data_IF_489599139813
#
_entry.id   IF_489599139813
#
_cell.length_a   1.000
_cell.length_b   1.000
_cell.length_c   1.000
_cell.angle_alpha   90.00
_cell.angle_beta   90.00
_cell.angle_gamma   90.00
#
_symmetry.space_group_name_H-M   'P 1'
#
loop_
_entity.id
_entity.type
_entity.pdbx_description
1 polymer ?
#
# COMPACT_ATOMS: atom_id res chain seq x y z
N UNK A 1 -14.20 -23.02 -0.41
CA UNK A 1 -14.78 -22.18 0.98
C UNK A 1 -15.72 -24.06 1.62
N UNK A 2 -15.00 -24.40 2.57
CA UNK A 2 -15.12 -25.50 3.20
C UNK A 2 -14.84 -25.34 4.49
N UNK A 3 -16.22 -25.35 5.58
CA UNK A 3 -16.27 -25.42 6.84
C UNK A 3 -16.83 -26.42 7.37
N UNK A 4 -15.43 -26.48 8.50
CA UNK A 4 -15.05 -27.75 9.09
C UNK A 4 -16.08 -27.26 10.78
N UNK A 5 -16.78 -27.31 10.72
CA UNK A 5 -17.39 -27.11 12.62
C UNK A 5 -16.75 -28.63 13.45
N UNK A 6 -15.86 -28.23 13.89
CA UNK A 6 -14.98 -28.96 15.30
C UNK A 6 -15.46 -28.62 16.63
N UNK A 7 -16.72 -28.62 17.52
CA UNK A 7 -16.55 -28.21 18.58
C UNK A 7 -16.25 -29.25 20.04
N UNK A 8 -15.20 -29.31 20.69
CA UNK A 8 -15.12 -30.01 21.71
C UNK A 8 -14.81 -29.37 23.11
N UNK A 9 -15.67 -28.87 24.04
CA UNK A 9 -15.47 -28.76 25.40
C UNK A 9 -14.87 -29.91 26.18
N UNK A 10 -14.14 -29.53 27.16
CA UNK A 10 -13.87 -30.10 28.31
C UNK A 10 -13.22 -29.65 28.92
N UNK A 11 -13.27 -29.33 30.47
CA UNK A 11 -12.49 -29.50 31.41
C UNK A 11 -12.08 -28.82 32.37
N UNK A 12 -11.76 -28.18 33.63
CA UNK A 12 -10.67 -27.10 34.59
C UNK A 12 -9.91 -28.24 34.73
N UNK A 13 -8.76 -28.46 34.95
CA UNK A 13 -8.17 -28.62 36.38
C UNK A 13 -6.80 -28.32 36.76
N UNK A 14 -6.05 -27.51 37.85
CA UNK A 14 -4.74 -27.34 38.63
C UNK A 14 -4.01 -26.75 38.19
N UNK A 15 -4.15 -25.27 39.74
CA UNK A 15 -2.83 -24.55 39.60
C UNK A 15 -2.00 -25.47 40.03
N UNK A 16 -0.74 -25.09 39.12
CA UNK A 16 0.64 -25.58 39.28
C UNK A 16 1.31 -24.24 39.40
N UNK A 17 1.62 -23.74 40.51
CA UNK A 17 2.71 -22.86 40.72
C UNK A 17 4.01 -23.12 40.17
N UNK A 18 4.48 -22.88 39.23
CA UNK A 18 5.58 -23.43 38.31
C UNK A 18 6.40 -22.48 38.90
N UNK A 19 7.28 -21.61 39.32
CA UNK A 19 7.94 -20.93 39.19
C UNK A 19 8.71 -21.11 37.57
N UNK A 20 8.01 -20.27 36.89
CA UNK A 20 8.62 -19.69 35.57
C UNK A 20 9.41 -18.94 35.72
N UNK A 21 11.06 -19.91 36.01
CA UNK A 21 12.41 -19.16 35.62
C UNK A 21 11.82 -19.05 34.00
N UNK A 22 11.82 -17.65 34.25
CA UNK A 22 11.51 -16.98 32.70
C UNK A 22 13.38 -16.77 32.44
N UNK A 23 13.88 -18.03 31.84
CA UNK A 23 14.93 -17.30 31.10
C UNK A 23 14.88 -17.02 30.16
N UNK A 24 15.43 -15.64 30.51
CA UNK A 24 14.95 -14.92 29.49
C UNK A 24 15.57 -15.26 28.05
N UNK A 25 14.53 -15.44 27.00
CA UNK A 25 15.26 -16.02 25.61
C UNK A 25 15.48 -14.27 25.34
N UNK A 26 16.79 -14.03 25.84
CA UNK A 26 17.32 -12.91 24.61
C UNK A 26 17.07 -13.37 23.32
N UNK A 27 16.50 -12.38 23.07
CA UNK A 27 15.80 -12.56 21.61
C UNK A 27 16.83 -13.10 20.52
N UNK A 28 17.28 -14.29 20.46
CA UNK A 28 18.43 -14.25 19.13
C UNK A 28 18.26 -12.96 18.00
N UNK A 29 19.21 -12.23 17.98
CA UNK A 29 19.67 -11.43 17.23
C UNK A 29 20.05 -11.99 15.88
N UNK A 30 19.47 -11.03 14.31
CA UNK A 30 19.48 -11.50 13.28
C UNK A 30 20.76 -11.53 12.43
N UNK A 31 21.45 -10.54 12.79
CA UNK A 31 23.16 -10.66 12.93
C UNK A 31 23.92 -11.04 13.53
N UNK A 32 25.03 -11.56 12.92
CA UNK A 32 26.29 -12.20 14.00
C UNK A 32 26.87 -11.52 15.10
N UNK A 33 26.86 -10.35 14.48
CA UNK A 33 27.98 -8.77 14.97
C UNK A 33 26.62 -7.43 15.32
N UNK A 34 25.31 -8.24 15.64
CA UNK A 34 24.12 -7.11 16.04
C UNK A 34 24.46 -6.34 17.23
N UNK A 35 23.98 -5.39 17.39
CA UNK A 35 23.86 -4.63 18.62
C UNK A 35 22.65 -5.00 19.32
N UNK A 36 22.92 -5.23 20.57
CA UNK A 36 21.98 -5.64 21.51
C UNK A 36 20.87 -4.52 22.02
N UNK A 37 19.69 -5.03 22.11
CA UNK A 37 18.44 -3.82 22.37
C UNK A 37 19.01 -2.50 23.12
N UNK A 38 19.29 -3.42 24.42
CA UNK A 38 19.89 -2.49 25.46
C UNK A 38 20.93 -1.27 25.07
N UNK A 39 21.70 -1.72 24.33
CA UNK A 39 22.71 -0.45 23.49
C UNK A 39 22.53 0.36 22.25
N UNK A 40 21.39 0.04 22.07
CA UNK A 40 20.44 1.09 20.97
C UNK A 40 20.54 2.40 21.35
N UNK A 41 20.46 3.16 20.68
CA UNK A 41 20.14 4.67 20.83
C UNK A 41 19.25 5.38 20.16
N UNK A 42 18.62 6.58 20.82
CA UNK A 42 17.83 6.73 19.86
C UNK A 42 18.37 8.59 19.28
N UNK A 43 18.03 8.57 17.92
CA UNK A 43 17.69 9.63 17.06
C UNK A 43 17.57 11.13 18.35
N UNK A 44 17.67 11.99 18.02
CA UNK A 44 17.59 13.45 18.32
C UNK A 44 16.50 14.35 17.44
N UNK A 45 15.70 14.71 17.91
CA UNK A 45 14.74 15.83 17.11
C UNK A 45 15.19 17.48 17.31
N UNK A 46 14.56 18.46 15.95
CA UNK A 46 14.81 19.47 16.44
C UNK A 46 14.91 20.28 17.44
N UNK A 47 14.13 19.32 18.79
CA UNK A 47 13.92 19.57 20.02
C UNK A 47 15.30 18.93 21.05
N UNK A 48 15.68 18.57 20.48
CA UNK A 48 16.39 17.94 21.40
C UNK A 48 16.05 16.42 21.89
N UNK A 49 14.65 16.22 21.78
CA UNK A 49 13.90 15.04 22.33
C UNK A 49 14.65 13.53 21.42
N UNK A 50 14.83 12.76 22.69
CA UNK A 50 15.26 11.48 21.70
C UNK A 50 13.92 10.44 21.43
N UNK A 51 14.03 10.47 20.01
CA UNK A 51 13.15 9.11 19.41
C UNK A 51 13.52 8.10 18.75
N UNK A 52 12.75 7.38 18.00
CA UNK A 52 13.12 6.34 17.47
C UNK A 52 13.29 6.69 15.99
N UNK A 53 13.77 5.87 15.09
CA UNK A 53 13.87 6.09 13.62
C UNK A 53 12.63 5.75 13.21
N UNK A 54 11.48 6.43 12.63
CA UNK A 54 10.65 5.87 12.69
C UNK A 54 9.91 5.68 10.76
N UNK A 55 9.87 4.41 10.26
CA UNK A 55 9.62 4.13 9.11
C UNK A 55 8.09 3.83 8.64
N UNK A 56 7.77 4.75 7.49
CA UNK A 56 6.60 4.50 6.92
C UNK A 56 6.72 3.59 5.92
N UNK A 57 5.67 2.48 6.43
CA UNK A 57 5.46 1.63 5.41
C UNK A 57 4.39 1.11 4.42
N UNK A 58 4.48 0.74 2.93
CA UNK A 58 3.45 0.72 2.85
C UNK A 58 2.28 -0.15 2.99
N UNK A 59 1.52 -0.79 2.68
CA UNK A 59 0.26 -1.44 2.65
C UNK A 59 0.45 -2.70 1.70
N UNK A 60 1.31 -2.97 0.57
CA UNK A 60 2.00 -4.13 -0.35
C UNK A 60 2.96 -5.20 0.92
N UNK A 61 2.98 -6.11 0.34
CA UNK A 61 3.67 -7.22 1.42
C UNK A 61 5.15 -6.87 1.31
N UNK A 62 5.22 -6.32 -0.27
CA UNK A 62 6.71 -6.31 -0.72
C UNK A 62 7.79 -4.69 0.26
N UNK A 63 7.04 -4.06 0.57
CA UNK A 63 7.11 -2.79 1.43
C UNK A 63 7.49 -3.29 2.83
N UNK A 64 6.49 -4.10 3.36
CA UNK A 64 6.85 -5.13 4.56
C UNK A 64 8.63 -6.00 4.84
N UNK A 65 8.11 -6.41 3.56
CA UNK A 65 9.61 -7.25 3.93
C UNK A 65 11.24 -6.17 3.65
N UNK A 66 10.61 -5.93 2.81
CA UNK A 66 12.12 -4.53 2.40
C UNK A 66 12.14 -3.75 3.98
N UNK A 67 11.07 -3.10 5.07
CA UNK A 67 10.45 -2.38 5.86
C UNK A 67 11.49 -3.11 6.85
N UNK A 68 10.94 -4.55 7.04
CA UNK A 68 11.71 -5.39 8.10
C UNK A 68 13.14 -5.38 8.07
N UNK A 69 13.65 -5.81 6.98
CA UNK A 69 14.79 -6.07 6.51
C UNK A 69 15.66 -4.55 7.08
N UNK A 70 15.34 -3.27 6.63
CA UNK A 70 15.56 -1.77 6.85
C UNK A 70 16.10 -2.02 8.14
N UNK A 71 14.79 -1.84 9.11
CA UNK A 71 14.54 -1.94 10.41
C UNK A 71 15.50 -2.85 10.96
N UNK A 72 15.79 -3.97 10.73
CA UNK A 72 17.00 -4.99 11.51
C UNK A 72 18.33 -4.19 11.30
N UNK A 73 18.74 -3.67 9.72
CA UNK A 73 19.81 -3.30 9.32
C UNK A 73 20.16 -1.97 10.52
N UNK A 74 18.74 -1.35 10.53
CA UNK A 74 19.08 0.15 11.43
C UNK A 74 19.23 -0.37 13.03
N UNK A 75 18.48 -1.41 13.55
CA UNK A 75 18.68 -1.54 14.66
C UNK A 75 19.97 -2.27 15.11
N UNK A 76 19.93 -3.41 14.36
CA UNK A 76 21.55 -4.97 14.64
C UNK A 76 22.42 -4.35 14.48
N UNK A 77 22.69 -3.34 13.02
CA UNK A 77 23.83 -3.17 12.48
C UNK A 77 24.29 -1.68 12.59
N UNK A 78 23.29 -0.68 13.18
CA UNK A 78 23.75 0.89 12.92
C UNK A 78 23.52 1.35 14.72
N UNK A 79 22.48 0.31 15.07
CA UNK A 79 22.89 0.30 16.84
C UNK A 79 21.44 1.80 17.01
N UNK A 80 20.43 1.86 16.37
CA UNK A 80 19.24 2.98 16.68
C UNK A 80 18.19 2.15 16.90
N UNK A 81 17.26 2.68 17.71
CA UNK A 81 16.16 2.40 17.97
C UNK A 81 14.96 2.45 16.72
N UNK A 82 14.47 1.71 16.02
CA UNK A 82 13.69 2.11 14.69
C UNK A 82 11.97 1.10 15.33
N UNK A 83 11.05 1.75 14.55
CA UNK A 83 9.59 1.53 14.48
C UNK A 83 8.73 1.49 13.36
N UNK A 84 7.54 1.01 12.88
CA UNK A 84 6.53 1.26 12.09
C UNK A 84 5.80 2.46 12.07
N UNK A 85 5.85 3.21 11.61
CA UNK A 85 3.90 3.85 11.85
C UNK A 85 3.14 3.01 11.70
N UNK A 86 1.76 3.35 12.40
CA UNK A 86 1.14 2.95 12.40
C UNK A 86 0.08 3.10 10.79
N UNK A 87 0.06 4.00 10.68
CA UNK A 87 -0.74 4.13 9.09
C UNK A 87 0.71 3.78 8.25
N UNK A 88 -0.99 3.23 7.14
CA UNK A 88 -0.51 2.21 5.78
C UNK A 88 -0.82 2.89 4.69
N UNK A 89 0.19 4.28 4.48
CA UNK A 89 -0.47 4.60 2.83
C UNK A 89 -0.26 3.53 1.74
N UNK A 90 -1.35 3.92 0.94
CA UNK A 90 -1.18 2.95 -0.62
C UNK A 90 -0.29 3.69 -1.45
N UNK A 91 -0.29 5.14 -1.48
CA UNK A 91 0.29 5.82 -2.39
C UNK A 91 1.36 6.86 -1.72
N UNK A 92 2.53 7.02 -2.95
CA UNK A 92 3.74 8.00 -2.63
C UNK A 92 3.52 8.68 -2.35
N UNK A 93 2.59 9.95 -3.05
CA UNK A 93 1.90 11.06 -2.66
C UNK A 93 1.47 11.17 -1.54
N UNK A 94 0.94 9.95 -0.82
CA UNK A 94 0.64 10.10 1.10
C UNK A 94 1.91 9.79 1.45
N UNK A 95 2.87 9.34 1.76
CA UNK A 95 4.10 9.66 1.90
C UNK A 95 5.04 10.80 1.79
N UNK A 96 5.01 11.15 0.34
CA UNK A 96 5.90 12.13 0.01
C UNK A 96 4.98 13.65 1.19
N UNK A 97 3.62 13.67 1.44
CA UNK A 97 2.71 14.40 2.20
C UNK A 97 3.37 14.83 3.93
N UNK A 98 3.03 12.86 4.38
CA UNK A 98 3.55 12.52 5.20
C UNK A 98 4.92 13.03 5.99
N UNK A 99 5.76 12.93 5.46
CA UNK A 99 7.51 12.85 5.51
C UNK A 99 7.60 14.62 5.37
N UNK A 100 7.09 15.19 4.27
CA UNK A 100 6.96 16.59 4.46
C UNK A 100 6.30 17.21 5.60
N UNK A 101 5.35 16.62 6.27
CA UNK A 101 4.62 17.33 7.43
C UNK A 101 3.57 17.83 6.42
N UNK A 102 3.22 17.94 5.57
CA UNK A 102 2.22 19.04 4.75
C UNK A 102 0.84 18.30 4.83
N UNK A 103 -0.21 18.54 4.63
CA UNK A 103 -1.56 18.17 4.86
C UNK A 103 -1.98 17.65 3.22
N UNK A 104 -2.08 18.52 2.27
CA UNK A 104 -2.37 18.36 1.19
C UNK A 104 -1.05 18.80 0.19
N UNK A 105 -0.99 18.48 -1.14
CA UNK A 105 -0.12 18.95 -2.27
C UNK A 105 0.14 20.32 -2.50
N UNK A 106 -0.67 21.59 -1.69
CA UNK A 106 -0.04 22.43 -1.94
C UNK A 106 0.84 23.42 -0.54
N UNK A 107 0.71 22.17 0.58
CA UNK A 107 1.29 22.53 1.78
C UNK A 107 1.18 23.60 2.12
N UNK A 108 0.35 24.63 2.29
CA UNK A 108 -0.43 25.71 3.17
C UNK A 108 -0.30 24.90 4.61
N UNK A 109 -1.29 24.25 4.99
CA UNK A 109 -1.01 23.50 6.30
C UNK A 109 -0.11 22.55 6.28
N UNK A 110 0.38 22.15 7.61
CA UNK A 110 1.21 21.67 7.74
C UNK A 110 0.96 20.86 9.41
N UNK A 111 1.35 19.70 9.50
CA UNK A 111 1.52 18.82 10.77
C UNK A 111 3.11 18.38 10.66
N UNK A 112 3.62 18.60 12.67
CA UNK A 112 5.09 17.45 12.54
C UNK A 112 4.54 16.28 12.13
N UNK A 113 5.86 16.44 11.21
CA UNK A 113 6.16 14.67 10.81
C UNK A 113 7.09 14.08 12.04
N UNK A 114 6.33 12.76 12.14
CA UNK A 114 7.26 11.96 13.42
C UNK A 114 7.72 10.92 12.31
N UNK A 115 7.63 10.81 11.49
CA UNK A 115 7.89 10.11 10.25
C UNK A 115 9.38 10.47 9.56
N UNK A 116 10.66 9.44 8.93
CA UNK A 116 11.63 9.82 8.72
C UNK A 116 12.30 9.17 7.15
N UNK A 117 11.53 7.59 7.14
CA UNK A 117 12.07 7.00 6.62
C UNK A 117 10.85 6.49 5.46
N UNK A 118 10.64 6.55 4.27
CA UNK A 118 10.08 5.69 3.69
C UNK A 118 11.12 4.83 2.73
N UNK A 119 10.15 3.14 2.42
CA UNK A 119 11.10 2.34 1.25
C UNK A 119 10.22 1.62 0.75
N UNK A 120 10.31 1.20 -0.59
CA UNK A 120 9.90 0.31 -1.89
C UNK A 120 8.43 1.78 -2.29
N UNK A 121 8.90 3.42 -2.39
CA UNK A 121 8.50 3.88 -3.11
C UNK A 121 8.25 3.78 -4.68
N UNK A 122 7.09 3.40 -5.34
CA UNK A 122 7.04 2.96 -6.64
C UNK A 122 6.33 4.70 -7.34
N UNK A 123 7.23 4.98 -7.86
CA UNK A 123 6.72 6.03 -8.63
C UNK A 123 5.95 5.64 -9.46
N UNK A 124 6.18 4.63 -10.29
CA UNK A 124 4.95 4.27 -11.55
C UNK A 124 4.05 4.92 -12.31
N UNK A 125 2.62 5.20 -12.45
CA UNK A 125 2.10 6.65 -12.31
C UNK A 125 1.79 7.57 -11.95
N UNK A 126 2.43 7.55 -10.38
CA UNK A 126 2.23 8.80 -9.64
C UNK A 126 3.41 9.24 -9.60
N UNK A 127 4.29 9.19 -10.52
CA UNK A 127 5.58 10.06 -10.28
C UNK A 127 5.51 11.34 -11.41
N UNK A 128 4.72 11.82 -11.75
CA UNK A 128 4.38 12.92 -11.91
C UNK A 128 3.75 13.58 -11.06
N UNK A 129 3.06 13.60 -9.84
CA UNK A 129 2.44 14.32 -9.40
C UNK A 129 3.61 14.28 -8.23
N UNK A 130 4.20 13.61 -7.54
CA UNK A 130 5.41 13.43 -6.50
C UNK A 130 6.68 14.22 -7.29
N UNK A 131 6.45 14.60 -8.66
CA UNK A 131 7.63 15.64 -8.92
C UNK A 131 7.27 16.42 -9.18
N UNK A 132 6.03 17.26 -9.21
CA UNK A 132 5.35 18.23 -9.27
C UNK A 132 5.34 18.99 -8.37
N UNK A 133 4.80 17.75 -6.86
CA UNK A 133 5.18 18.44 -5.77
C UNK A 133 6.86 19.19 -5.10
N UNK A 134 7.59 17.88 -5.38
CA UNK A 134 9.02 18.08 -5.10
C UNK A 134 9.55 19.48 -5.48
N UNK A 135 9.23 19.98 -7.31
CA UNK A 135 9.17 20.82 -7.97
C UNK A 135 9.09 22.21 -7.02
N UNK A 136 7.39 22.08 -6.56
CA UNK A 136 6.52 23.39 -5.93
C UNK A 136 6.98 23.78 -5.07
N UNK A 137 7.49 22.66 -3.73
CA UNK A 137 7.89 22.65 -2.40
C UNK A 137 9.61 22.03 -2.23
N UNK A 138 10.26 22.65 -2.73
CA UNK A 138 11.66 22.40 -2.66
C UNK A 138 12.31 22.03 -1.41
N UNK A 139 12.24 22.71 -0.49
CA UNK A 139 12.18 23.06 0.79
C UNK A 139 12.10 21.97 2.35
N UNK A 140 10.19 21.68 1.59
CA UNK A 140 10.02 20.80 2.02
C UNK A 140 9.66 19.40 1.91
N UNK A 141 9.83 19.23 0.33
CA UNK A 141 9.97 18.10 -0.20
C UNK A 141 10.92 16.57 0.42
N UNK A 142 10.80 15.12 0.97
CA UNK A 142 11.54 14.41 1.14
C UNK A 142 12.42 14.65 -0.30
N UNK A 143 13.71 13.98 0.87
CA UNK A 143 14.97 13.58 0.23
C UNK A 143 15.17 12.52 -0.61
N UNK A 144 15.35 12.26 -1.74
CA UNK A 144 15.36 11.31 -2.31
C UNK A 144 16.78 11.17 -2.18
N UNK A 145 16.85 9.36 -1.57
CA UNK A 145 18.18 9.38 -1.37
C UNK A 145 18.29 7.86 -2.70
N UNK A 146 17.60 8.15 -3.33
CA UNK A 146 18.04 6.85 -5.07
C UNK A 146 17.57 5.61 -4.67
N UNK A 147 17.74 4.94 -5.58
CA UNK A 147 17.16 3.38 -5.40
C UNK A 147 17.86 2.39 -5.24
N UNK A 148 17.06 1.35 -4.38
CA UNK A 148 18.14 0.50 -3.30
C UNK A 148 18.61 -1.15 -4.51
N UNK A 149 18.65 -0.57 -6.00
CA UNK A 149 19.10 -1.74 -6.82
C UNK A 149 18.10 -2.59 -7.54
N UNK A 150 17.03 -2.39 -6.85
CA UNK A 150 15.78 -3.46 -7.91
C UNK A 150 14.62 -2.90 -8.21
N UNK A 151 13.98 -3.33 -10.09
CA UNK A 151 13.51 -2.72 -10.91
C UNK A 151 12.22 -3.32 -10.54
N UNK A 152 11.05 -3.12 -10.26
CA UNK A 152 9.81 -3.44 -10.26
C UNK A 152 9.06 -3.60 -11.44
N UNK A 153 8.35 -4.26 -11.56
CA UNK A 153 7.17 -4.73 -12.71
C UNK A 153 5.84 -4.55 -12.08
N UNK A 154 4.80 -3.55 -12.86
CA UNK A 154 3.60 -3.80 -12.33
C UNK A 154 2.67 -4.21 -13.52
N UNK A 155 2.47 -5.66 -13.29
CA UNK A 155 1.53 -6.34 -14.72
C UNK A 155 0.29 -6.88 -14.47
N UNK A 156 -0.75 -7.31 -15.41
CA UNK A 156 -1.72 -7.81 -15.24
C UNK A 156 -1.04 -9.23 -15.10
N UNK A 157 -0.88 -9.91 -14.37
CA UNK A 157 -1.06 -11.78 -14.06
C UNK A 157 -2.26 -12.33 -14.00
N UNK A 158 -2.04 -13.51 -14.84
CA UNK A 158 -2.49 -14.59 -14.81
C UNK A 158 -2.38 -16.05 -14.33
N UNK A 159 -2.70 -16.49 -13.32
CA UNK A 159 -2.62 -17.76 -12.65
C UNK A 159 -1.96 -19.12 -14.08
N UNK A 160 -0.85 -19.91 -13.62
CA UNK A 160 -0.25 -20.44 -15.31
C UNK A 160 -1.39 -21.74 -15.36
N UNK A 161 -2.30 -21.92 -14.21
CA UNK A 161 -3.05 -22.81 -14.48
C UNK A 161 -4.18 -22.81 -15.54
N UNK A 162 -4.72 -21.39 -15.50
CA UNK A 162 -5.67 -20.54 -15.97
C UNK A 162 -5.47 -20.45 -17.48
N UNK A 163 -4.30 -20.11 -18.04
CA UNK A 163 -3.06 -19.71 -19.30
C UNK A 163 -3.45 -21.51 -19.68
N UNK A 164 -3.15 -22.68 -18.72
CA UNK A 164 -3.08 -23.92 -19.62
C UNK A 164 -4.01 -24.45 -19.86
N UNK A 165 -5.09 -24.01 -19.02
CA UNK A 165 -6.47 -24.52 -19.12
C UNK A 165 -7.73 -23.95 -20.44
N UNK A 166 -7.30 -22.37 -20.74
CA UNK A 166 -7.78 -21.95 -21.86
C UNK A 166 -6.92 -22.56 -22.85
N UNK A 167 -5.69 -22.99 -22.74
CA UNK A 167 -4.67 -23.10 -23.93
C UNK A 167 -5.54 -24.38 -24.46
N UNK A 168 -5.91 -25.49 -23.46
CA UNK A 168 -5.72 -26.93 -23.66
C UNK A 168 -7.42 -26.89 -24.56
N UNK A 169 -8.17 -26.06 -23.73
CA UNK A 169 -9.29 -26.52 -24.15
C UNK A 169 -10.09 -25.73 -25.81
N UNK A 170 -9.35 -24.34 -26.01
CA UNK A 170 -9.81 -23.75 -26.45
C UNK A 170 -8.56 -23.03 -27.95
N UNK A 171 -7.80 -23.19 -27.88
CA UNK A 171 -6.56 -22.99 -28.36
C UNK A 171 -6.04 -21.34 -28.18
N UNK A 172 -6.57 -21.28 -27.01
CA UNK A 172 -6.23 -19.65 -27.04
C UNK A 172 -5.22 -19.47 -25.56
N UNK A 173 -4.38 -18.31 -25.79
CA UNK A 173 -3.18 -18.61 -25.29
C UNK A 173 -3.48 -16.93 -24.42
N UNK A 174 -3.75 -17.13 -23.10
CA UNK A 174 -4.13 -15.91 -22.42
C UNK A 174 -3.06 -14.91 -22.00
N UNK A 175 -1.90 -15.19 -22.62
CA UNK A 175 -0.71 -14.15 -22.45
C UNK A 175 -0.66 -12.65 -23.26
N UNK A 176 -1.79 -12.60 -24.07
CA UNK A 176 -2.03 -11.38 -24.62
C UNK A 176 -3.31 -11.01 -25.09
N UNK A 177 -3.41 -10.14 -23.84
CA UNK A 177 -4.90 -9.49 -23.98
C UNK A 177 -5.05 -8.36 -24.87
N UNK A 178 -3.67 -7.79 -25.48
CA UNK A 178 -3.56 -6.89 -26.67
C UNK A 178 -4.46 -7.44 -28.11
N UNK A 179 -4.33 -8.79 -28.27
CA UNK A 179 -5.16 -8.90 -29.62
C UNK A 179 -6.55 -9.54 -29.72
N UNK A 180 -7.19 -9.29 -28.15
CA UNK A 180 -8.50 -9.64 -27.97
C UNK A 180 -9.59 -8.94 -29.09
N UNK A 181 -10.24 -10.01 -29.74
CA UNK A 181 -11.48 -9.25 -30.50
C UNK A 181 -12.65 -10.40 -30.14
N UNK A 182 -13.33 -9.83 -29.35
CA UNK A 182 -14.59 -9.63 -28.49
C UNK A 182 -15.59 -10.84 -29.70
N UNK A 183 -15.62 -10.31 -31.16
CA UNK A 183 -16.19 -11.24 -32.61
C UNK A 183 -15.83 -12.53 -32.47
N UNK A 184 -14.47 -13.01 -32.42
CA UNK A 184 -14.11 -14.42 -32.59
C UNK A 184 -13.82 -15.26 -31.09
N UNK A 185 -13.74 -14.46 -29.83
CA UNK A 185 -13.39 -15.20 -28.82
C UNK A 185 -14.29 -14.54 -27.60
N UNK A 186 -14.73 -15.18 -26.46
CA UNK A 186 -15.60 -15.41 -25.17
C UNK A 186 -14.84 -16.01 -24.14
N UNK A 187 -13.35 -14.38 -23.82
CA UNK A 187 -12.92 -14.58 -22.59
C UNK A 187 -13.73 -14.66 -21.61
N UNK A 188 -15.08 -14.07 -20.79
CA UNK A 188 -15.89 -14.17 -20.49
C UNK A 188 -16.21 -15.47 -19.63
N UNK A 189 -15.50 -16.46 -19.98
CA UNK A 189 -15.94 -18.11 -20.22
C UNK A 189 -14.44 -18.20 -18.97
N UNK A 190 -13.90 -17.59 -18.76
CA UNK A 190 -12.95 -18.01 -18.38
C UNK A 190 -12.17 -16.74 -17.47
N UNK A 191 -12.85 -15.82 -16.98
CA UNK A 191 -12.91 -14.67 -15.88
C UNK A 191 -14.16 -14.55 -15.68
N UNK A 192 -14.02 -14.03 -14.07
CA UNK A 192 -15.37 -13.44 -13.30
C UNK A 192 -15.49 -12.10 -14.67
N UNK A 193 -17.48 -11.84 -14.40
CA UNK A 193 -16.85 -10.73 -14.56
C UNK A 193 -17.19 -9.59 -13.47
N UNK A 194 -17.03 -8.01 -14.03
CA UNK A 194 -16.93 -7.15 -12.37
C UNK A 194 -18.39 -7.28 -11.79
N UNK A 195 -19.53 -7.16 -12.57
CA UNK A 195 -20.51 -7.96 -11.87
C UNK A 195 -20.73 -8.75 -11.08
N UNK A 196 -20.23 -9.93 -11.17
CA UNK A 196 -19.76 -10.70 -10.54
C UNK A 196 -18.81 -11.03 -8.71
N UNK A 197 -17.80 -10.47 -9.03
CA UNK A 197 -17.15 -9.70 -7.95
C UNK A 197 -17.90 -9.31 -6.84
N UNK A 198 -17.47 -9.09 -5.47
CA UNK A 198 -18.23 -8.85 -4.43
C UNK A 198 -18.27 -7.29 -4.16
N UNK A 199 -19.03 -6.38 -4.09
CA UNK A 199 -19.41 -5.37 -3.81
C UNK A 199 -18.55 -4.78 -3.00
N UNK A 200 -18.20 -5.44 -1.84
CA UNK A 200 -17.41 -5.04 -0.46
C UNK A 200 -15.37 -4.98 -1.10
N UNK A 201 -15.33 -5.32 -2.22
CA UNK A 201 -14.29 -5.44 -2.69
C UNK A 201 -13.86 -4.16 -3.59
N UNK A 202 -14.82 -3.38 -3.79
CA UNK A 202 -14.28 -2.16 -4.93
C UNK A 202 -15.02 -1.33 -3.87
N UNK A 203 -13.61 0.25 -3.98
CA UNK A 203 -13.73 1.39 -3.53
C UNK A 203 -14.76 2.15 -3.68
N UNK A 204 -15.43 2.89 -3.21
CA UNK A 204 -16.72 3.34 -3.25
C UNK A 204 -16.38 4.66 -4.09
N UNK A 205 -17.53 5.49 -4.93
CA UNK A 205 -16.57 6.72 -5.53
C UNK A 205 -17.29 7.86 -4.87
N UNK A 206 -18.22 8.00 -3.34
CA UNK A 206 -18.14 8.23 -2.30
C UNK A 206 -17.53 8.09 -1.11
N UNK A 207 -16.60 7.52 -1.19
CA UNK A 207 -15.57 7.18 -0.08
C UNK A 207 -14.69 8.61 0.11
N UNK A 208 -14.27 9.18 0.58
CA UNK A 208 -14.05 10.59 0.61
C UNK A 208 -12.22 10.45 0.74
N UNK A 209 -11.61 9.22 0.90
CA UNK A 209 -10.33 9.23 0.22
C UNK A 209 -10.13 8.74 -1.30
N UNK A 210 -10.92 8.26 -2.13
CA UNK A 210 -11.10 8.21 -3.44
C UNK A 210 -10.77 9.22 -3.74
N UNK A 211 -9.77 9.24 -5.09
CA UNK A 211 -9.47 10.09 -6.09
C UNK A 211 -10.56 10.70 -6.67
N UNK A 212 -11.30 9.73 -7.07
CA UNK A 212 -13.29 10.08 -7.29
C UNK A 212 -13.84 10.73 -7.21
N UNK A 213 -13.39 11.51 -5.66
CA UNK A 213 -13.85 12.48 -5.28
C UNK A 213 -12.85 14.18 -5.06
N UNK A 214 -11.52 14.10 -5.83
CA UNK A 214 -10.86 14.83 -5.91
C UNK A 214 -11.18 15.54 -6.79
N UNK A 215 -11.84 17.09 -6.79
CA UNK A 215 -12.60 18.24 -7.65
C UNK A 215 -11.52 18.27 -8.68
N UNK A 216 -9.96 18.66 -8.60
CA UNK A 216 -9.52 19.03 -9.36
C UNK A 216 -9.09 18.11 -10.57
N UNK A 217 -8.84 16.82 -9.78
CA UNK A 217 -8.81 15.31 -10.48
C UNK A 217 -9.57 15.32 -11.96
N UNK A 218 -10.39 15.04 -11.20
CA UNK A 218 -11.86 15.00 -11.96
C UNK A 218 -12.16 15.80 -13.06
N UNK A 219 -11.87 16.97 -12.76
CA UNK A 219 -12.07 18.28 -13.88
C UNK A 219 -11.07 18.13 -14.76
N UNK A 220 -9.83 17.35 -14.64
CA UNK A 220 -8.65 17.21 -15.43
C UNK A 220 -9.54 15.60 -16.34
N UNK A 221 -10.11 14.71 -15.87
CA UNK A 221 -10.54 13.71 -16.13
C UNK A 221 -11.70 14.38 -17.49
N UNK A 222 -12.43 15.13 -16.98
CA UNK A 222 -13.45 15.81 -17.85
C UNK A 222 -13.25 16.73 -18.55
N UNK A 223 -11.46 17.01 -19.29
CA UNK A 223 -11.33 17.94 -19.87
C UNK A 223 -10.45 17.19 -20.96
N UNK A 224 -10.00 15.87 -20.03
CA UNK A 224 -8.99 15.31 -21.05
C UNK A 224 -10.13 14.20 -22.13
N UNK A 225 -11.22 13.19 -21.44
CA UNK A 225 -11.82 12.53 -22.33
C UNK A 225 -13.26 12.71 -22.62
N UNK A 226 -13.52 14.10 -22.00
CA UNK A 226 -15.02 14.71 -22.43
C UNK A 226 -15.71 13.89 -22.06
N UNK A 227 -15.22 12.85 -21.48
CA UNK A 227 -17.05 11.65 -20.73
C UNK A 227 -17.59 12.56 -19.53
N UNK A 228 -18.69 12.75 -19.54
CA UNK A 228 -18.99 14.08 -18.27
C UNK A 228 -20.26 13.11 -17.81
N UNK A 229 -20.91 12.22 -18.54
CA UNK A 229 -21.74 11.28 -18.30
C UNK A 229 -21.55 10.48 -17.07
N UNK A 230 -20.24 9.89 -16.72
CA UNK A 230 -20.08 9.51 -15.36
C UNK A 230 -19.69 10.11 -14.68
N UNK A 231 -19.98 11.93 -14.52
CA UNK A 231 -19.89 12.57 -13.35
C UNK A 231 -21.22 13.07 -12.39
N UNK A 232 -20.62 13.72 -11.04
CA UNK A 232 -21.45 14.16 -10.68
C UNK A 232 -20.82 15.85 -10.52
N UNK A 233 -21.62 16.93 -11.40
CA UNK A 233 -21.63 17.89 -11.20
C UNK A 233 -21.32 18.93 -9.55
N UNK A 234 -20.48 19.11 -9.22
CA UNK A 234 -20.29 19.57 -7.39
C UNK A 234 -19.70 21.07 -7.73
N UNK A 235 -19.53 21.54 -6.35
CA UNK A 235 -19.09 23.38 -6.44
C UNK A 235 -17.69 23.22 -6.86
N UNK A 236 -17.16 23.53 -7.52
CA UNK A 236 -15.92 23.84 -7.92
C UNK A 236 -15.39 22.85 -8.99
N UNK A 237 -16.23 21.89 -9.40
CA UNK A 237 -16.22 21.45 -10.90
C UNK A 237 -16.41 19.81 -10.73
N UNK A 238 -16.28 18.73 -10.58
CA UNK A 238 -16.52 16.97 -10.86
C UNK A 238 -16.66 16.16 -10.07
N UNK A 239 -17.24 15.35 -9.32
CA UNK A 239 -16.83 14.20 -8.03
C UNK A 239 -17.10 12.86 -9.73
N UNK A 240 -16.41 11.63 -9.41
CA UNK A 240 -17.26 10.71 -10.56
C UNK A 240 -18.14 10.23 -9.93
N UNK A 241 -19.43 10.18 -10.71
CA UNK A 241 -20.41 9.50 -11.06
C UNK A 241 -20.43 7.99 -10.18
N UNK A 242 -21.00 7.89 -8.93
CA UNK A 242 -20.87 6.12 -8.67
C UNK A 242 -21.59 5.83 -9.59
N UNK A 243 -21.08 4.46 -9.48
CA UNK A 243 -21.53 3.47 -10.63
C UNK A 243 -23.01 2.71 -10.49
N UNK A 244 -23.90 3.15 -10.72
CA UNK A 244 -25.06 3.40 -10.92
C UNK A 244 -25.16 1.76 -11.58
N UNK A 245 -24.83 0.69 -11.22
CA UNK A 245 -25.02 -0.55 -11.77
C UNK A 245 -25.96 -0.49 -11.65
N UNK A 246 -26.50 -0.69 -13.06
CA UNK A 246 -28.79 -0.85 -13.74
C UNK A 246 -28.91 -1.54 -12.49
N UNK A 247 -30.09 -1.62 -11.50
CA UNK A 247 -30.75 -1.73 -11.38
C UNK A 247 -31.72 -3.28 -11.46
N UNK A 248 -31.11 -4.05 -12.15
CA UNK A 248 -31.73 -5.28 -12.39
C UNK A 248 -31.61 -4.95 -14.77
N UNK A 249 -31.11 -5.41 -14.99
CA UNK A 249 -31.43 -6.24 -16.02
C UNK A 249 -31.93 -8.16 -15.92
#
# INVERSE_FOLDING_TARGET
MLRSHASARTSLKKWCAALLFVLGTSAELCLPDAIPEGERQNVLDSAGREIPIKFIVFDWHAAEVLSSIAKIMVEEALGYHAVFDEHRPFTVMDVALKLSGCLDSTCNDMQISDSHVALDCWLGSAGTDTDTFMQQHPGKAPEDLGSIGYEGEEALVVAGKLVDEAYEHSGFALDFYRSYNQSHYSARKHFDGIADLPREDFLRCDDPVAIFVDTPYMNDYARWSGDTDGLLAVEGGYNAAGLLLPTSV
#
